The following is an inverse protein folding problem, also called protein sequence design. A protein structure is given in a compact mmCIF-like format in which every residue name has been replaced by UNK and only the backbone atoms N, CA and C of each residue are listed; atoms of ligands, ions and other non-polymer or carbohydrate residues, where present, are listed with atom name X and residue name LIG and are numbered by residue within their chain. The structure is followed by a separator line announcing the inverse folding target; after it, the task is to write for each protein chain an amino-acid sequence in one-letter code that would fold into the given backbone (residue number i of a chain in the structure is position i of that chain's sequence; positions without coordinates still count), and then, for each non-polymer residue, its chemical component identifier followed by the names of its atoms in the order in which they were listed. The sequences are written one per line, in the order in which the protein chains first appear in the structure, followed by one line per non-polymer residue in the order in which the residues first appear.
data_IF_128688969907
#
_entry.id   IF_128688969907
#
_cell.length_a   1.000
_cell.length_b   1.000
_cell.length_c   1.000
_cell.angle_alpha   90.00
_cell.angle_beta   90.00
_cell.angle_gamma   90.00
#
_symmetry.space_group_name_H-M   'P 1'
#
loop_
_entity.id
_entity.type
_entity.pdbx_description
1 polymer ?
#
# COMPACT_ATOMS: atom_id res chain seq x y z
N UNK A 1 -4.34 7.27 -45.53
CA UNK A 1 -2.34 6.61 -44.46
C UNK A 1 -2.33 7.66 -43.88
N UNK A 2 -3.14 7.95 -42.51
CA UNK A 2 -2.08 8.74 -41.21
C UNK A 2 -2.93 8.44 -39.97
N UNK A 3 -2.92 6.89 -39.79
CA UNK A 3 -3.42 6.57 -38.26
C UNK A 3 -2.90 7.62 -37.31
N UNK A 4 -1.76 8.80 -36.64
CA UNK A 4 -0.74 9.27 -36.15
C UNK A 4 -1.03 9.90 -35.44
N UNK A 5 -2.56 10.95 -34.95
CA UNK A 5 -3.16 11.48 -34.28
C UNK A 5 -4.31 11.15 -33.09
N UNK A 6 -3.86 9.51 -32.85
CA UNK A 6 -4.36 9.37 -31.38
C UNK A 6 -3.39 8.97 -30.49
N UNK A 7 -2.36 9.97 -30.38
CA UNK A 7 -1.26 9.60 -29.05
C UNK A 7 -1.88 11.23 -28.11
N UNK A 8 -2.61 11.28 -27.54
CA UNK A 8 -2.61 11.91 -26.13
C UNK A 8 -3.84 11.72 -24.96
N UNK A 9 -4.54 10.26 -25.17
CA UNK A 9 -5.79 10.45 -24.03
C UNK A 9 -4.55 9.56 -22.57
N UNK A 10 -3.45 9.53 -22.41
CA UNK A 10 -2.53 9.06 -21.32
C UNK A 10 -2.53 10.15 -20.63
N UNK A 11 -3.98 9.22 -19.49
CA UNK A 11 -3.84 10.19 -18.63
C UNK A 11 -2.85 10.72 -17.30
N UNK A 12 -2.04 12.08 -17.20
CA UNK A 12 -1.15 12.13 -16.31
C UNK A 12 -0.99 11.42 -14.80
N UNK A 13 0.10 10.90 -14.63
CA UNK A 13 0.42 9.83 -13.12
C UNK A 13 -0.23 11.05 -12.34
N UNK A 14 -0.77 11.82 -11.82
CA UNK A 14 -1.59 12.32 -11.26
C UNK A 14 -3.38 12.30 -11.42
N UNK A 15 -3.29 12.15 -12.76
CA UNK A 15 -5.24 12.35 -13.07
C UNK A 15 -5.27 10.81 -12.47
N UNK A 16 -4.57 9.66 -12.93
CA UNK A 16 -4.68 8.24 -12.32
C UNK A 16 -4.79 7.82 -11.06
N UNK A 17 -3.90 9.14 -9.92
CA UNK A 17 -3.87 8.77 -8.25
C UNK A 17 -5.39 9.56 -8.04
N UNK A 18 -6.27 10.59 -8.85
CA UNK A 18 -7.52 11.20 -8.66
C UNK A 18 -8.39 10.45 -8.72
N UNK A 19 -8.83 9.62 -9.95
CA UNK A 19 -9.69 8.71 -10.42
C UNK A 19 -9.52 7.49 -9.46
N UNK A 20 -8.03 6.65 -8.95
CA UNK A 20 -8.31 5.68 -8.53
C UNK A 20 -9.19 5.99 -6.28
N UNK A 21 -8.44 7.75 -6.16
CA UNK A 21 -9.26 7.37 -5.42
C UNK A 21 -10.99 7.79 -5.31
N UNK A 22 -11.63 8.20 -6.85
CA UNK A 22 -12.80 8.64 -6.90
C UNK A 22 -13.48 6.88 -6.71
N UNK A 23 -13.01 6.01 -7.16
CA UNK A 23 -13.56 5.01 -7.67
C UNK A 23 -13.19 4.24 -6.13
N UNK A 24 -12.21 4.65 -6.20
CA UNK A 24 -12.23 4.03 -4.32
C UNK A 24 -13.22 4.10 -3.13
N UNK A 25 -13.62 5.15 -3.13
CA UNK A 25 -14.61 6.11 -2.16
C UNK A 25 -16.25 5.62 -2.62
N UNK A 26 -16.45 5.79 -4.17
CA UNK A 26 -17.69 4.85 -4.81
C UNK A 26 -17.58 3.45 -4.34
N UNK A 27 -16.81 2.89 -4.79
CA UNK A 27 -16.88 1.41 -4.29
C UNK A 27 -17.28 1.19 -2.26
N UNK A 28 -16.02 2.10 -2.11
CA UNK A 28 -16.85 1.69 -0.56
C UNK A 28 -17.97 2.64 -0.37
N UNK A 29 -18.97 3.31 -0.76
CA UNK A 29 -20.06 3.80 -0.39
C UNK A 29 -20.94 2.78 -0.98
N UNK A 30 -20.65 2.21 -1.86
CA UNK A 30 -21.77 0.64 -2.56
C UNK A 30 -21.50 -0.30 -1.63
N UNK A 31 -20.63 -0.51 -0.50
CA UNK A 31 -20.58 -1.55 0.48
C UNK A 31 -21.24 -1.81 1.30
N UNK A 32 -22.05 -2.76 1.12
CA UNK A 32 -23.00 -2.87 2.25
C UNK A 32 -22.21 -3.21 3.84
N UNK A 33 -21.81 -4.43 3.48
CA UNK A 33 -20.88 -5.23 4.22
C UNK A 33 -19.43 -5.10 4.54
N UNK A 34 -18.61 -3.91 5.05
CA UNK A 34 -17.33 -4.17 5.00
C UNK A 34 -16.29 -5.11 5.08
N UNK A 35 -16.94 -5.79 6.47
CA UNK A 35 -16.24 -6.94 7.06
C UNK A 35 -16.39 -7.77 6.25
N UNK A 36 -17.69 -8.76 5.26
CA UNK A 36 -17.35 -9.50 4.37
C UNK A 36 -17.13 -9.28 2.99
N UNK A 37 -16.63 -8.05 2.74
CA UNK A 37 -15.50 -7.30 1.56
C UNK A 37 -14.04 -8.30 1.92
N UNK A 38 -14.32 -8.03 3.13
CA UNK A 38 -12.36 -8.31 3.48
C UNK A 38 -12.18 -9.76 4.08
N UNK A 39 -13.15 -10.32 4.40
CA UNK A 39 -13.03 -11.66 4.74
C UNK A 39 -12.14 -12.44 4.36
N UNK A 40 -12.99 -12.51 2.68
CA UNK A 40 -11.88 -13.59 1.96
C UNK A 40 -10.28 -13.63 2.80
N UNK A 41 -9.64 -11.93 2.39
CA UNK A 41 -8.58 -11.51 2.04
C UNK A 41 -7.79 -11.71 3.67
N UNK A 42 -8.69 -11.60 4.47
CA UNK A 42 -8.63 -11.79 6.06
C UNK A 42 -7.77 -13.24 6.49
N UNK A 43 -8.86 -14.37 5.71
CA UNK A 43 -8.65 -15.74 5.75
C UNK A 43 -7.47 -16.47 5.16
N UNK A 44 -7.54 -15.56 4.11
CA UNK A 44 -6.00 -16.15 2.63
C UNK A 44 -4.68 -15.72 4.11
N UNK A 45 -4.97 -14.36 4.08
CA UNK A 45 -3.17 -13.99 5.42
C UNK A 45 -3.55 -15.04 6.36
N UNK A 46 -4.38 -15.59 7.20
CA UNK A 46 -4.25 -16.28 8.15
C UNK A 46 -3.77 -17.99 8.06
N UNK A 47 -4.45 -18.55 6.38
CA UNK A 47 -4.24 -19.71 5.92
C UNK A 47 -2.68 -19.64 5.69
N UNK A 48 -1.91 -18.53 5.25
CA UNK A 48 -0.49 -18.76 4.58
C UNK A 48 0.28 -19.04 5.91
N UNK A 49 0.03 -18.19 7.21
CA UNK A 49 0.73 -18.87 8.25
C UNK A 49 0.82 -20.10 8.54
N UNK A 50 -0.33 -21.02 8.31
CA UNK A 50 -0.23 -22.40 8.57
C UNK A 50 0.25 -23.52 7.59
N UNK A 51 0.19 -23.33 5.93
CA UNK A 51 1.07 -23.47 5.22
C UNK A 51 3.02 -23.26 5.50
N UNK A 52 2.81 -21.92 6.02
CA UNK A 52 4.08 -21.73 6.29
C UNK A 52 4.79 -22.47 7.19
N UNK A 53 4.02 -22.87 8.41
CA UNK A 53 4.61 -23.67 9.56
C UNK A 53 4.34 -25.27 9.81
N UNK A 54 3.71 -25.27 8.39
CA UNK A 54 3.44 -26.96 8.45
C UNK A 54 3.09 -27.42 6.68
N UNK A 55 3.90 -27.05 5.92
CA UNK A 55 3.67 -27.06 4.43
C UNK A 55 3.08 -28.32 4.09
N UNK A 56 3.48 -29.55 4.77
CA UNK A 56 3.22 -30.98 4.39
C UNK A 56 2.16 -31.48 5.31
N UNK A 57 1.36 -30.82 5.80
CA UNK A 57 0.41 -30.36 6.66
C UNK A 57 0.26 -31.83 7.99
N UNK A 58 1.80 -32.25 8.02
CA UNK A 58 1.73 -33.71 9.20
C UNK A 58 1.97 -32.91 10.78
N UNK A 59 1.68 -31.95 10.93
CA UNK A 59 1.66 -31.12 12.82
C UNK A 59 0.13 -31.18 12.89
N UNK A 60 -0.42 -32.22 14.00
CA UNK A 60 -1.52 -31.49 14.70
C UNK A 60 -2.26 -30.43 15.01
N UNK A 61 -3.61 -30.46 14.22
CA UNK A 61 -4.42 -28.95 14.38
C UNK A 61 -3.89 -28.12 15.14
N UNK A 62 -4.01 -28.37 16.40
CA UNK A 62 -3.36 -27.43 17.81
C UNK A 62 -2.25 -27.09 18.08
N UNK A 63 -1.02 -27.57 17.52
CA UNK A 63 0.31 -27.33 17.28
C UNK A 63 0.38 -26.33 16.06
N UNK A 64 0.01 -26.57 14.95
CA UNK A 64 -0.34 -26.25 13.70
C UNK A 64 -0.87 -24.30 13.92
N UNK A 65 -1.84 -24.51 14.55
CA UNK A 65 -2.15 -23.10 15.62
C UNK A 65 -1.36 -22.57 16.50
N UNK A 66 -1.08 -23.05 17.00
CA UNK A 66 0.01 -22.35 17.84
C UNK A 66 1.55 -21.76 17.22
N UNK A 67 1.87 -22.77 16.34
CA UNK A 67 3.16 -21.94 15.12
C UNK A 67 2.54 -21.09 14.29
N UNK A 68 1.59 -21.10 13.81
CA UNK A 68 1.01 -20.28 13.01
C UNK A 68 0.99 -18.99 13.43
N UNK A 69 0.24 -19.15 14.71
CA UNK A 69 -0.08 -17.80 15.88
C UNK A 69 1.54 -16.88 16.34
N UNK A 70 2.57 -18.09 16.27
CA UNK A 70 3.81 -17.25 16.33
C UNK A 70 4.33 -16.71 15.13
N UNK A 71 4.12 -17.41 14.06
CA UNK A 71 5.02 -17.04 12.88
C UNK A 71 3.76 -15.20 12.57
N UNK A 72 2.94 -15.27 12.82
CA UNK A 72 2.08 -13.88 12.38
C UNK A 72 2.48 -13.08 13.37
N UNK A 73 2.89 -13.29 14.72
CA UNK A 73 3.28 -12.52 15.24
C UNK A 73 4.87 -12.20 14.95
N UNK A 74 5.24 -12.62 15.22
CA UNK A 74 7.05 -12.61 13.91
C UNK A 74 6.79 -11.89 12.68
N UNK A 75 5.88 -11.64 11.82
CA UNK A 75 5.82 -11.00 10.78
C UNK A 75 5.27 -9.89 11.11
N UNK A 76 4.95 -9.31 11.83
CA UNK A 76 3.95 -8.09 12.73
C UNK A 76 4.94 -7.18 13.07
N UNK A 77 6.06 -8.11 13.84
CA UNK A 77 7.18 -7.48 14.72
C UNK A 77 7.90 -7.11 13.62
N UNK A 78 8.34 -7.96 12.61
CA UNK A 78 9.32 -7.52 11.61
C UNK A 78 8.68 -6.54 10.64
N UNK A 79 7.60 -6.20 10.43
CA UNK A 79 7.08 -5.23 9.72
C UNK A 79 7.12 -4.06 10.72
N UNK A 80 6.78 -3.83 11.82
CA UNK A 80 6.94 -3.06 12.84
C UNK A 80 8.14 -2.09 12.79
N UNK A 81 9.83 -3.27 13.25
CA UNK A 81 10.76 -3.09 13.27
C UNK A 81 11.31 -2.03 11.52
N UNK A 82 10.66 -2.21 10.37
CA UNK A 82 11.24 -2.09 9.54
C UNK A 82 10.63 -0.70 9.03
N UNK A 83 9.17 -0.24 9.90
CA UNK A 83 8.59 1.36 9.86
C UNK A 83 9.31 1.91 11.21
N UNK A 84 9.92 1.00 12.14
CA UNK A 84 10.55 2.22 13.16
C UNK A 84 12.00 2.35 12.49
N UNK A 85 12.83 1.60 11.87
CA UNK A 85 14.11 2.29 10.89
C UNK A 85 13.59 2.61 10.15
N UNK A 86 13.06 2.97 9.08
CA UNK A 86 12.53 4.05 8.16
C UNK A 86 12.00 5.26 8.44
N UNK A 87 11.23 5.43 9.94
CA UNK A 87 11.35 6.52 10.88
C UNK A 87 12.70 7.27 11.21
N UNK A 88 13.47 6.40 11.62
CA UNK A 88 15.00 6.80 12.02
C UNK A 88 15.85 7.17 11.18
N UNK A 89 15.57 7.03 9.99
CA UNK A 89 16.47 6.82 8.69
C UNK A 89 16.61 8.89 8.97
N UNK A 90 17.53 9.22 8.97
CA UNK A 90 17.70 10.84 8.92
C UNK A 90 17.35 11.04 7.26
N UNK A 91 16.68 12.09 6.64
CA UNK A 91 16.48 12.68 5.45
C UNK A 91 17.81 12.87 4.97
N UNK A 92 18.25 12.31 3.85
CA UNK A 92 19.21 12.31 2.69
C UNK A 92 19.34 13.82 2.63
N UNK A 93 20.61 14.11 3.41
CA UNK A 93 21.15 15.59 3.65
C UNK A 93 21.73 16.08 1.95
N UNK A 94 21.39 15.98 1.56
CA UNK A 94 21.48 16.53 0.17
C UNK A 94 20.78 16.41 -1.08
N UNK A 95 19.70 17.63 -1.62
CA UNK A 95 19.25 18.27 -2.73
C UNK A 95 19.95 19.64 -2.48
N UNK A 96 20.86 20.45 -2.69
CA UNK A 96 20.49 21.56 -3.08
C UNK A 96 20.08 22.04 -3.89
N UNK A 97 18.97 21.70 -4.41
CA UNK A 97 17.88 22.53 -5.03
C UNK A 97 17.53 23.29 -4.91
N UNK A 98 18.07 24.60 -4.52
CA UNK A 98 17.43 26.01 -3.79
C UNK A 98 16.36 26.38 -5.05
N UNK A 99 15.12 26.29 -4.09
CA UNK A 99 13.99 27.03 -4.54
C UNK A 99 14.57 28.46 -4.52
N UNK A 100 15.11 29.46 -5.65
CA UNK A 100 15.17 30.65 -5.40
C UNK A 100 13.71 31.48 -4.86
N UNK A 101 13.87 31.97 -3.30
CA UNK A 101 13.17 32.42 -3.37
C UNK A 101 12.71 33.85 -4.65
N UNK A 102 11.18 33.78 -5.01
CA UNK A 102 10.71 34.72 -5.88
C UNK A 102 10.32 35.91 -5.09
N UNK A 103 11.09 37.02 -6.07
CA UNK A 103 11.05 38.54 -4.90
C UNK A 103 10.34 38.93 -6.16
N UNK A 104 8.86 39.54 -5.80
CA UNK A 104 8.74 40.54 -7.15
C UNK A 104 7.79 39.83 -7.67
N UNK A 105 6.18 40.27 -7.35
CA UNK A 105 5.01 40.13 -7.26
C UNK A 105 4.74 41.81 -7.44
N UNK A 106 4.67 42.44 -8.24
CA UNK A 106 4.69 43.99 -8.85
C UNK A 106 2.65 43.77 -9.19
N UNK A 107 2.08 44.21 -8.30
CA UNK A 107 1.06 44.27 -8.29
C UNK A 107 1.05 45.49 -9.19
N UNK A 108 0.40 45.84 -10.64
CA UNK A 108 -0.23 47.31 -10.65
C UNK A 108 -1.78 47.53 -10.05
N UNK A 109 -1.44 48.79 -10.20
CA UNK A 109 -2.33 49.57 -9.25
C UNK A 109 -3.86 49.13 -9.87
#
# INVERSE_FOLDING_TARGET
MNWRTVSSLIPMTADRSLIARLAAHESWANTTDPSARTAPARRAMLDRFERQVDPDGVLSPAERARRAGHARKAHCARLALRSAQARRKPPDVADGSGRPNRPGEDQPQ
#
